data_IF_394324385576
#
_entry.id   IF_394324385576
#
_cell.length_a   1.000
_cell.length_b   1.000
_cell.length_c   1.000
_cell.angle_alpha   90.00
_cell.angle_beta   90.00
_cell.angle_gamma   90.00
#
_symmetry.space_group_name_H-M   'P 1'
#
loop_
_entity.id
_entity.type
_entity.pdbx_description
1 polymer ?
#
# COMPACT_ATOMS: atom_id res chain seq x y z
N UNK A 1 -32.89 1.10 -2.84
CA UNK A 1 -33.27 1.18 -4.61
C UNK A 1 -34.98 1.76 -4.45
N UNK A 2 -35.80 -0.03 -3.99
CA UNK A 2 -36.60 0.54 -4.02
C UNK A 2 -37.63 1.73 -3.13
N UNK A 3 -37.18 1.73 -2.27
CA UNK A 3 -37.27 3.06 -1.53
C UNK A 3 -37.35 4.16 -2.07
N UNK A 4 -36.14 4.92 -3.65
CA UNK A 4 -36.29 5.57 -4.38
C UNK A 4 -37.56 5.34 -5.06
N UNK A 5 -37.98 4.29 -5.55
CA UNK A 5 -38.94 4.51 -6.74
C UNK A 5 -40.16 4.46 -6.17
N UNK A 6 -39.96 4.13 -4.51
CA UNK A 6 -41.54 4.46 -3.91
C UNK A 6 -41.76 5.71 -3.40
N UNK A 7 -40.74 6.51 -3.11
CA UNK A 7 -40.85 7.65 -2.80
C UNK A 7 -40.11 8.60 -3.76
N UNK A 8 -40.42 9.44 -4.78
CA UNK A 8 -40.03 10.17 -5.82
C UNK A 8 -39.25 11.48 -5.53
N UNK A 9 -39.80 12.26 -4.16
CA UNK A 9 -39.12 13.31 -4.00
C UNK A 9 -37.87 12.74 -2.93
N UNK A 10 -37.85 11.81 -2.14
CA UNK A 10 -36.70 11.31 -1.30
C UNK A 10 -34.97 11.19 -1.91
N UNK A 11 -34.38 11.40 -1.35
CA UNK A 11 -32.74 11.69 -1.40
C UNK A 11 -32.16 10.75 -0.34
N UNK A 12 -31.21 10.19 -0.67
CA UNK A 12 -29.81 9.04 -0.09
C UNK A 12 -28.59 9.71 -0.22
N UNK A 13 -27.64 10.14 0.94
CA UNK A 13 -26.46 10.44 1.06
C UNK A 13 -25.98 9.21 1.75
N UNK A 14 -24.65 9.11 0.71
CA UNK A 14 -23.40 8.21 1.31
C UNK A 14 -22.09 8.83 1.41
N UNK A 15 -21.38 8.44 2.32
CA UNK A 15 -20.68 9.43 2.89
C UNK A 15 -18.72 8.57 3.19
N UNK A 16 -18.03 8.98 2.07
CA UNK A 16 -17.06 8.06 2.04
C UNK A 16 -15.86 8.46 2.80
N UNK A 17 -14.53 8.02 3.10
CA UNK A 17 -13.67 8.61 3.65
C UNK A 17 -12.12 9.35 2.47
N UNK A 18 -12.74 8.93 1.12
CA UNK A 18 -11.77 9.07 0.03
C UNK A 18 -12.76 9.27 -1.45
N UNK A 19 -11.89 10.01 -2.22
CA UNK A 19 -12.61 10.19 -3.53
C UNK A 19 -13.01 8.93 -4.39
N UNK A 20 -11.80 8.12 -4.56
CA UNK A 20 -11.80 7.05 -5.04
C UNK A 20 -13.30 5.80 -4.52
N UNK A 21 -13.02 5.71 -3.13
CA UNK A 21 -14.05 5.04 -2.89
C UNK A 21 -16.07 5.89 -3.40
N UNK A 22 -16.11 7.49 -3.19
CA UNK A 22 -17.07 7.90 -3.31
C UNK A 22 -17.19 8.06 -4.97
N UNK A 23 -16.34 7.73 -6.19
CA UNK A 23 -16.66 7.21 -7.28
C UNK A 23 -16.79 5.85 -7.56
N UNK A 24 -16.18 5.21 -6.85
CA UNK A 24 -16.66 3.55 -6.80
C UNK A 24 -18.20 3.25 -6.91
N UNK A 25 -18.42 4.20 -5.11
CA UNK A 25 -20.05 4.00 -4.82
C UNK A 25 -20.52 4.58 -5.84
N UNK A 26 -20.45 5.71 -6.62
CA UNK A 26 -20.96 6.55 -7.48
C UNK A 26 -21.10 5.65 -8.55
N UNK A 27 -20.06 4.60 -9.50
CA UNK A 27 -20.37 4.33 -10.34
C UNK A 27 -21.08 3.32 -10.19
N UNK A 28 -21.15 2.50 -8.95
CA UNK A 28 -22.10 1.16 -8.69
C UNK A 28 -23.42 1.37 -8.48
N UNK A 29 -23.81 2.47 -7.91
CA UNK A 29 -25.01 3.04 -7.77
C UNK A 29 -25.46 3.65 -9.12
N UNK A 30 -25.13 3.64 -10.13
CA UNK A 30 -25.15 4.24 -11.22
C UNK A 30 -25.95 2.70 -11.97
N UNK A 31 -25.80 1.32 -11.97
CA UNK A 31 -25.74 0.53 -12.42
C UNK A 31 -27.31 0.31 -12.15
N UNK A 32 -27.35 -0.03 -10.60
CA UNK A 32 -28.59 0.27 -9.90
C UNK A 32 -29.59 1.41 -10.29
N UNK A 33 -29.45 2.54 -10.44
CA UNK A 33 -29.93 3.49 -11.01
C UNK A 33 -30.09 3.64 -12.34
N UNK A 34 -29.84 3.04 -13.18
CA UNK A 34 -30.18 3.11 -14.96
C UNK A 34 -30.99 3.20 -15.41
N UNK A 35 -32.45 1.84 -14.62
CA UNK A 35 -33.89 1.67 -14.79
C UNK A 35 -34.42 2.93 -14.13
N UNK A 36 -33.89 3.44 -13.34
CA UNK A 36 -35.45 4.71 -12.23
C UNK A 36 -35.30 6.07 -12.76
N UNK A 37 -34.46 6.16 -13.85
CA UNK A 37 -34.25 7.69 -14.39
C UNK A 37 -33.60 8.42 -13.36
N UNK A 38 -32.89 7.80 -12.24
CA UNK A 38 -31.94 8.29 -10.96
C UNK A 38 -30.40 8.66 -12.07
N UNK A 39 -29.98 10.09 -11.43
CA UNK A 39 -28.21 9.88 -11.80
C UNK A 39 -28.27 10.28 -10.30
N UNK A 40 -27.14 8.96 -10.02
CA UNK A 40 -25.69 9.31 -8.80
C UNK A 40 -25.03 10.49 -8.80
N UNK A 41 -25.03 11.91 -8.26
CA UNK A 41 -24.19 12.19 -8.50
C UNK A 41 -22.71 12.17 -7.12
N UNK A 42 -21.10 12.37 -7.52
CA UNK A 42 -20.07 12.18 -6.59
C UNK A 42 -19.77 13.36 -6.55
N UNK A 43 -19.32 13.87 -4.61
CA UNK A 43 -18.76 14.68 -4.15
C UNK A 43 -17.89 15.00 -3.62
N UNK A 44 -16.59 15.59 -4.29
CA UNK A 44 -15.28 15.23 -3.23
C UNK A 44 -14.40 16.50 -3.67
N UNK A 45 -13.35 16.83 -2.90
CA UNK A 45 -12.26 17.56 -2.99
C UNK A 45 -11.08 17.18 -4.59
N UNK A 46 -10.62 18.59 -4.54
CA UNK A 46 -9.48 18.64 -5.26
C UNK A 46 -9.84 18.58 -7.10
N UNK A 47 -11.51 18.40 -7.46
CA UNK A 47 -11.97 18.94 -8.41
C UNK A 47 -12.78 20.63 -8.63
N UNK A 48 -13.00 20.45 -9.27
CA UNK A 48 -13.45 22.25 -9.24
C UNK A 48 -14.86 21.90 -8.78
N UNK A 49 -15.20 22.39 -7.95
CA UNK A 49 -16.92 22.79 -7.50
C UNK A 49 -17.78 22.97 -8.86
N UNK A 50 -17.69 23.87 -9.08
CA UNK A 50 -18.33 24.07 -10.74
C UNK A 50 -18.74 23.48 -11.24
N UNK A 51 -18.03 22.24 -11.58
CA UNK A 51 -18.32 20.72 -11.93
C UNK A 51 -19.41 19.85 -11.89
N UNK A 52 -19.31 19.68 -10.92
CA UNK A 52 -19.43 19.04 -9.47
C UNK A 52 -20.98 20.06 -9.25
N UNK A 53 -21.58 20.79 -9.46
CA UNK A 53 -22.78 21.33 -9.27
C UNK A 53 -23.40 21.55 -10.29
N UNK A 54 -23.21 20.96 -11.61
CA UNK A 54 -23.58 20.53 -12.59
C UNK A 54 -24.47 19.90 -12.45
N UNK A 55 -23.58 18.25 -11.91
CA UNK A 55 -24.54 17.16 -11.71
C UNK A 55 -25.80 17.04 -10.83
N UNK A 56 -25.42 17.95 -9.54
CA UNK A 56 -26.28 18.10 -8.69
C UNK A 56 -27.59 19.23 -9.02
N UNK A 57 -27.55 19.94 -10.49
CA UNK A 57 -28.59 20.77 -10.60
C UNK A 57 -29.67 19.63 -11.34
N UNK A 58 -29.28 18.61 -11.87
CA UNK A 58 -29.97 17.61 -12.53
C UNK A 58 -31.10 16.65 -11.46
N UNK A 59 -31.51 17.04 -10.58
CA UNK A 59 -32.15 16.36 -9.27
C UNK A 59 -31.44 14.93 -8.71
N UNK A 60 -30.39 15.41 -8.32
CA UNK A 60 -29.21 14.48 -8.40
C UNK A 60 -29.79 13.17 -6.50
N UNK A 61 -30.65 12.72 -6.71
CA UNK A 61 -31.66 11.99 -5.90
C UNK A 61 -30.95 10.96 -4.80
N UNK A 62 -29.40 10.96 -5.47
CA UNK A 62 -28.16 9.60 -4.70
C UNK A 62 -27.09 11.20 -4.63
N UNK A 63 -26.62 11.59 -3.29
CA UNK A 63 -25.80 12.08 -3.08
C UNK A 63 -23.99 10.96 -2.46
N UNK A 64 -22.89 11.06 -3.32
CA UNK A 64 -21.82 10.16 -2.79
C UNK A 64 -20.66 11.35 -2.29
N UNK A 65 -20.50 11.39 -1.08
CA UNK A 65 -19.42 12.23 -0.93
C UNK A 65 -18.75 12.29 -0.10
N UNK A 66 -17.72 13.06 -0.28
CA UNK A 66 -16.37 13.00 1.13
C UNK A 66 -16.76 13.87 2.55
N UNK A 67 -16.18 13.76 3.04
CA UNK A 67 -16.58 14.81 4.35
C UNK A 67 -16.55 16.28 4.53
N UNK A 68 -15.27 16.46 4.13
CA UNK A 68 -14.72 17.96 3.76
C UNK A 68 -15.34 18.75 2.64
N UNK A 69 -15.42 18.27 1.35
CA UNK A 69 -16.64 19.08 0.76
C UNK A 69 -18.00 18.66 0.25
N UNK A 70 -18.56 17.54 1.01
CA UNK A 70 -20.25 17.92 1.55
C UNK A 70 -20.40 18.87 2.52
N UNK A 71 -19.65 19.08 4.15
CA UNK A 71 -19.24 20.20 4.39
C UNK A 71 -19.75 21.27 4.04
N UNK A 72 -18.25 21.77 3.03
CA UNK A 72 -18.46 23.11 2.34
C UNK A 72 -19.95 23.82 1.42
N UNK A 73 -20.15 22.17 1.49
CA UNK A 73 -21.67 22.50 0.09
C UNK A 73 -22.76 23.12 1.27
N UNK A 74 -22.81 22.21 2.67
CA UNK A 74 -23.65 22.52 3.41
C UNK A 74 -23.33 23.82 4.39
N UNK A 75 -22.11 24.04 4.67
CA UNK A 75 -22.27 25.53 5.21
C UNK A 75 -22.16 26.74 4.10
N UNK A 76 -21.99 26.51 2.63
CA UNK A 76 -22.64 27.50 1.48
C UNK A 76 -23.65 27.31 1.32
N UNK A 77 -24.39 26.84 2.18
CA UNK A 77 -25.99 26.69 1.41
C UNK A 77 -26.20 26.16 0.37
N UNK A 78 -25.54 25.60 -0.74
CA UNK A 78 -25.66 24.94 -1.42
C UNK A 78 -26.01 23.75 -1.64
N UNK A 79 -26.76 22.87 -0.64
CA UNK A 79 -27.47 21.75 -0.33
C UNK A 79 -29.04 21.93 0.96
N UNK A 80 -29.55 23.53 0.30
CA UNK A 80 -29.98 23.64 1.68
C UNK A 80 -31.29 23.08 1.51
N UNK A 81 -32.18 22.14 -0.06
CA UNK A 81 -33.04 21.84 -0.16
C UNK A 81 -32.53 19.61 -0.13
N UNK A 82 -31.79 19.73 0.18
CA UNK A 82 -31.11 18.22 0.36
C UNK A 82 -31.14 17.45 1.38
N UNK A 83 -32.83 16.75 1.58
CA UNK A 83 -32.99 16.21 3.06
C UNK A 83 -32.94 14.38 2.30
N UNK A 84 -31.88 14.29 2.67
CA UNK A 84 -32.03 12.27 2.84
C UNK A 84 -32.65 11.44 3.87
N UNK A 85 -33.55 10.78 3.47
CA UNK A 85 -34.37 10.22 4.00
C UNK A 85 -33.37 8.90 4.87
N UNK A 86 -31.82 8.47 3.82
CA UNK A 86 -31.18 7.61 4.47
C UNK A 86 -29.95 8.30 4.31
N UNK A 87 -29.14 7.65 5.15
CA UNK A 87 -27.50 7.98 5.28
C UNK A 87 -26.64 7.07 5.18
N UNK A 88 -25.38 7.03 4.78
CA UNK A 88 -24.98 5.94 4.74
C UNK A 88 -23.57 6.47 5.57
N UNK A 89 -23.15 5.71 6.33
CA UNK A 89 -21.38 5.97 6.64
C UNK A 89 -20.81 4.72 6.16
N UNK A 90 -19.96 4.57 4.95
CA UNK A 90 -18.91 3.58 4.65
C UNK A 90 -17.41 4.01 5.29
N UNK A 91 -16.85 2.93 5.53
CA UNK A 91 -15.45 2.92 5.84
C UNK A 91 -15.26 3.92 7.22
N UNK A 92 -15.84 4.15 8.07
CA UNK A 92 -16.33 5.14 9.02
C UNK A 92 -15.27 5.09 9.93
N UNK A 93 -14.61 4.09 10.41
CA UNK A 93 -13.26 4.24 11.23
C UNK A 93 -11.89 4.76 10.10
N UNK A 94 -12.05 4.70 9.07
CA UNK A 94 -11.08 5.68 7.85
C UNK A 94 -11.40 6.91 8.41
N UNK A 95 -12.63 7.14 8.10
CA UNK A 95 -12.97 8.90 8.33
C UNK A 95 -12.51 9.46 9.54
N UNK A 96 -12.42 8.44 10.57
CA UNK A 96 -11.81 8.83 11.92
C UNK A 96 -10.35 8.91 11.67
N UNK A 97 -9.53 8.15 11.89
CA UNK A 97 -8.48 8.00 10.88
C UNK A 97 -7.73 9.00 10.51
N UNK A 98 -8.63 9.73 9.30
CA UNK A 98 -8.39 11.02 8.62
C UNK A 98 -8.75 12.43 9.20
N UNK A 99 -9.15 11.89 10.40
CA UNK A 99 -9.19 13.33 11.46
C UNK A 99 -11.00 14.16 11.16
N UNK A 100 -12.06 13.59 10.01
CA UNK A 100 -12.66 13.64 9.94
C UNK A 100 -14.32 14.05 11.05
N UNK A 101 -13.67 13.83 11.71
CA UNK A 101 -15.17 13.45 13.19
C UNK A 101 -15.76 14.63 13.61
N UNK A 102 -15.35 15.70 13.68
CA UNK A 102 -15.93 17.22 13.45
C UNK A 102 -16.74 17.38 12.41
N UNK A 103 -15.84 16.92 11.08
CA UNK A 103 -16.75 17.17 10.15
C UNK A 103 -17.98 16.33 9.81
N UNK A 104 -17.90 15.28 10.30
CA UNK A 104 -19.39 14.57 10.21
C UNK A 104 -20.09 14.78 11.23
N UNK A 105 -20.09 15.25 12.70
CA UNK A 105 -20.80 16.23 13.28
C UNK A 105 -21.24 17.06 12.90
N UNK A 106 -20.56 17.96 12.18
CA UNK A 106 -21.27 19.03 11.45
C UNK A 106 -22.01 18.91 10.62
N UNK A 107 -22.20 17.71 9.49
CA UNK A 107 -22.68 17.13 8.43
C UNK A 107 -23.63 16.68 9.00
N UNK A 108 -24.31 15.97 10.03
CA UNK A 108 -25.43 15.13 10.82
C UNK A 108 -26.15 16.40 11.21
N UNK A 109 -25.38 17.89 11.40
CA UNK A 109 -26.61 18.84 12.51
C UNK A 109 -27.28 19.51 11.42
N UNK A 110 -26.76 19.33 9.83
CA UNK A 110 -27.40 19.53 8.61
C UNK A 110 -28.73 19.18 8.70
N UNK A 111 -28.82 17.91 9.01
CA UNK A 111 -29.54 16.54 8.08
C UNK A 111 -30.87 16.48 8.98
N UNK A 112 -31.87 15.72 8.28
CA UNK A 112 -33.12 16.15 9.22
C UNK A 112 -33.06 15.13 10.31
N UNK A 113 -33.53 15.30 11.29
CA UNK A 113 -33.55 14.14 12.65
C UNK A 113 -34.55 12.84 12.31
N UNK A 114 -35.29 12.79 11.67
CA UNK A 114 -35.84 11.76 10.64
C UNK A 114 -35.58 11.36 9.80
N UNK A 115 -34.77 10.05 9.88
CA UNK A 115 -33.63 9.58 8.92
C UNK A 115 -33.46 8.01 9.16
N UNK A 116 -33.39 7.23 8.42
CA UNK A 116 -32.61 5.82 8.81
C UNK A 116 -30.80 6.14 8.12
N UNK A 117 -30.31 5.99 9.22
CA UNK A 117 -28.65 5.72 9.42
C UNK A 117 -27.99 4.16 9.34
N UNK A 118 -27.04 3.82 8.35
CA UNK A 118 -26.71 3.11 8.37
C UNK A 118 -24.94 3.11 8.10
N UNK A 119 -24.27 2.43 9.32
CA UNK A 119 -23.00 2.37 9.66
C UNK A 119 -22.07 1.46 9.35
N UNK A 120 -21.07 1.27 8.55
CA UNK A 120 -20.16 0.35 7.99
C UNK A 120 -18.89 0.63 8.37
N UNK A 121 -18.44 -0.50 8.98
CA UNK A 121 -16.74 0.00 9.69
C UNK A 121 -15.89 -1.20 10.01
N UNK A 122 -15.17 -1.25 9.42
CA UNK A 122 -13.96 -2.60 9.31
C UNK A 122 -13.72 -2.87 11.16
N UNK A 123 -13.09 -1.64 11.82
CA UNK A 123 -12.98 -1.94 13.71
C UNK A 123 -14.39 -0.92 13.96
N UNK A 124 -13.98 -1.45 15.34
CA UNK A 124 -15.19 -0.51 16.09
C UNK A 124 -14.63 -0.11 17.66
N UNK A 125 -13.61 0.82 17.04
CA UNK A 125 -12.74 1.93 17.95
C UNK A 125 -14.17 2.21 19.22
N UNK A 126 -13.51 2.65 20.61
CA UNK A 126 -14.02 3.57 20.97
C UNK A 126 -15.17 5.03 20.48
N UNK A 127 -14.24 5.63 19.80
CA UNK A 127 -14.58 6.94 18.91
C UNK A 127 -15.74 6.72 17.81
N UNK A 128 -15.95 5.24 17.36
CA UNK A 128 -16.98 5.00 16.31
C UNK A 128 -17.95 4.32 16.95
N UNK A 129 -17.72 3.52 18.29
CA UNK A 129 -18.91 3.37 19.14
C UNK A 129 -19.63 4.65 19.69
N UNK A 130 -19.26 5.90 19.75
CA UNK A 130 -19.59 7.09 20.30
C UNK A 130 -20.41 7.69 19.11
N UNK A 131 -20.04 7.90 18.06
CA UNK A 131 -20.80 8.08 16.94
C UNK A 131 -21.94 7.22 16.34
N UNK A 132 -22.14 5.83 16.81
CA UNK A 132 -22.91 4.85 16.63
C UNK A 132 -24.09 5.29 17.42
N UNK A 133 -23.64 5.20 18.93
CA UNK A 133 -24.29 5.81 20.12
C UNK A 133 -25.46 7.20 19.33
N UNK A 134 -24.75 7.94 18.70
CA UNK A 134 -25.25 9.12 19.06
C UNK A 134 -26.18 9.63 17.65
N UNK A 135 -25.87 9.11 16.40
CA UNK A 135 -26.50 8.96 15.47
C UNK A 135 -27.31 7.64 14.93
N UNK A 136 -27.66 6.99 15.33
CA UNK A 136 -27.98 5.89 15.15
C UNK A 136 -29.31 5.55 16.46
N UNK A 137 -30.62 5.18 15.31
CA UNK A 137 -31.60 5.46 16.54
C UNK A 137 -31.86 3.51 16.32
N UNK A 138 -32.09 2.91 17.75
CA UNK A 138 -32.22 1.81 17.87
C UNK A 138 -31.85 0.69 16.62
N UNK A 139 -30.48 0.96 16.78
CA UNK A 139 -29.67 0.40 15.33
C UNK A 139 -29.08 -1.53 15.77
N UNK A 140 -30.16 -2.03 14.49
CA UNK A 140 -29.85 -3.56 14.69
C UNK A 140 -28.21 -3.37 14.20
N UNK A 141 -27.38 -4.41 15.00
CA UNK A 141 -25.53 -4.53 14.79
C UNK A 141 -25.81 -5.98 14.55
N UNK A 142 -24.92 -5.84 13.46
CA UNK A 142 -24.66 -7.12 12.31
C UNK A 142 -23.13 -6.91 12.82
N UNK A 143 -22.37 -7.69 13.85
CA UNK A 143 -21.15 -8.14 14.36
C UNK A 143 -20.61 -9.35 13.06
N UNK A 144 -20.31 -9.20 12.16
CA UNK A 144 -19.32 -10.25 11.85
C UNK A 144 -18.32 -9.91 11.85
N UNK A 145 -17.67 -10.13 13.35
CA UNK A 145 -16.43 -10.55 14.31
C UNK A 145 -16.02 -11.46 13.38
N UNK A 146 -14.68 -11.07 12.94
CA UNK A 146 -13.62 -11.99 12.50
C UNK A 146 -13.36 -13.46 13.19
N UNK A 147 -14.01 -14.61 12.82
CA UNK A 147 -13.36 -15.40 13.01
C UNK A 147 -12.14 -15.22 12.11
N UNK A 148 -10.86 -16.14 12.79
CA UNK A 148 -9.54 -15.58 12.34
C UNK A 148 -9.57 -16.44 10.54
N UNK A 149 -10.72 -16.65 9.67
CA UNK A 149 -10.57 -17.30 8.76
C UNK A 149 -10.63 -16.02 7.75
N UNK A 150 -10.91 -14.40 8.06
CA UNK A 150 -11.10 -13.74 7.01
C UNK A 150 -9.82 -13.14 5.85
N UNK A 151 -8.66 -13.85 6.57
CA UNK A 151 -7.46 -14.30 5.70
C UNK A 151 -7.24 -15.68 5.40
N UNK A 152 -7.54 -16.53 5.70
CA UNK A 152 -7.77 -18.37 5.20
C UNK A 152 -6.78 -18.08 3.69
N UNK A 153 -7.43 -17.37 2.60
CA UNK A 153 -7.01 -17.09 1.27
C UNK A 153 -5.68 -16.16 1.48
N UNK A 154 -5.53 -15.37 2.34
CA UNK A 154 -3.90 -15.09 2.30
C UNK A 154 -3.12 -15.72 2.75
N UNK A 155 -1.87 -16.32 2.26
CA UNK A 155 -0.61 -16.47 2.72
C UNK A 155 0.60 -15.55 3.55
N UNK A 156 0.21 -15.43 4.71
CA UNK A 156 1.24 -14.44 5.41
C UNK A 156 2.70 -14.98 5.29
N UNK A 157 3.96 -13.94 4.75
CA UNK A 157 5.10 -14.37 4.32
C UNK A 157 5.87 -13.34 5.44
N UNK A 158 6.81 -13.57 6.54
CA UNK A 158 7.42 -12.38 7.21
C UNK A 158 9.19 -12.22 6.92
N UNK A 159 9.71 -11.53 6.30
CA UNK A 159 11.28 -11.66 6.32
C UNK A 159 11.98 -10.83 7.46
N UNK A 160 12.62 -11.41 8.07
CA UNK A 160 13.96 -10.39 8.77
C UNK A 160 14.92 -9.77 7.99
N UNK A 161 14.89 -8.75 7.94
CA UNK A 161 15.78 -7.90 6.79
C UNK A 161 16.57 -6.58 7.51
N UNK A 162 18.04 -6.04 7.24
CA UNK A 162 18.63 -4.73 7.74
C UNK A 162 18.09 -3.81 6.49
N UNK A 163 17.85 -2.25 7.39
CA UNK A 163 17.21 -1.27 6.23
C UNK A 163 17.97 -1.12 5.05
N UNK A 164 19.49 -1.18 5.19
CA UNK A 164 20.25 -0.93 4.07
C UNK A 164 19.73 -2.56 2.85
N UNK A 165 19.48 -3.30 3.16
CA UNK A 165 19.56 -4.47 2.18
C UNK A 165 17.67 -4.41 1.72
N UNK A 166 16.75 -4.01 2.44
CA UNK A 166 15.19 -4.07 2.02
C UNK A 166 14.87 -4.06 0.86
N UNK A 167 15.46 -2.92 -0.26
CA UNK A 167 15.54 -2.84 -1.60
C UNK A 167 15.87 -4.59 -1.96
N UNK A 168 17.41 -5.05 -1.42
CA UNK A 168 17.42 -6.00 -2.42
C UNK A 168 16.56 -6.72 -2.20
N UNK A 169 16.26 -7.17 -1.31
CA UNK A 169 15.17 -8.46 -0.44
C UNK A 169 14.06 -7.89 -1.40
N UNK A 170 13.75 -6.62 -1.37
CA UNK A 170 12.01 -6.98 -2.18
C UNK A 170 13.05 -7.33 -3.35
N UNK A 171 13.64 -6.58 -4.14
CA UNK A 171 13.75 -7.23 -5.37
C UNK A 171 13.70 -8.58 -5.86
N UNK A 172 14.44 -9.64 -4.82
CA UNK A 172 15.12 -10.84 -4.71
C UNK A 172 13.77 -11.45 -4.20
N UNK A 173 12.53 -11.31 -4.05
CA UNK A 173 10.95 -11.79 -3.81
C UNK A 173 10.49 -11.96 -4.71
N UNK A 174 10.37 -10.29 -5.19
CA UNK A 174 9.72 -10.08 -7.05
C UNK A 174 9.96 -11.31 -7.74
N UNK A 175 11.23 -11.50 -7.81
CA UNK A 175 11.90 -12.42 -8.81
C UNK A 175 11.90 -13.74 -8.13
N UNK A 176 11.73 -14.21 -7.28
CA UNK A 176 10.92 -15.62 -6.89
C UNK A 176 9.84 -15.69 -6.93
N UNK A 177 8.67 -14.66 -6.42
CA UNK A 177 7.49 -14.79 -6.27
C UNK A 177 6.58 -14.78 -7.57
N UNK A 178 7.50 -13.59 -8.44
CA UNK A 178 6.65 -13.67 -9.80
C UNK A 178 5.20 -12.98 -10.23
N UNK A 179 5.08 -12.41 -9.23
CA UNK A 179 3.87 -11.67 -9.10
C UNK A 179 2.98 -11.42 -10.30
N UNK A 180 1.60 -11.26 -10.57
CA UNK A 180 0.95 -10.95 -11.49
C UNK A 180 0.75 -9.38 -11.44
N UNK A 181 0.15 -9.27 -10.40
CA UNK A 181 -0.17 -7.88 -9.79
C UNK A 181 -0.10 -7.97 -8.38
N UNK A 182 1.23 -6.99 -8.11
CA UNK A 182 1.59 -6.56 -7.19
C UNK A 182 1.20 -5.05 -6.48
N UNK A 183 0.73 -5.08 -4.81
CA UNK A 183 1.18 -3.78 -4.58
C UNK A 183 1.98 -3.58 -3.33
N UNK A 184 2.86 -2.61 -3.55
CA UNK A 184 3.89 -2.45 -2.50
C UNK A 184 3.82 -1.06 -1.57
N UNK A 185 3.44 -1.06 -0.47
CA UNK A 185 3.07 0.11 0.27
C UNK A 185 4.14 0.61 1.35
N UNK A 186 4.44 1.56 0.67
CA UNK A 186 5.56 2.59 1.51
C UNK A 186 5.07 3.60 2.64
N UNK A 187 5.50 4.07 3.39
CA UNK A 187 4.77 5.53 4.70
C UNK A 187 5.00 6.65 3.97
N UNK A 188 6.05 6.94 2.85
CA UNK A 188 6.64 8.36 2.63
C UNK A 188 6.33 8.47 1.38
N UNK A 189 5.90 9.50 0.85
CA UNK A 189 5.66 9.48 -0.86
C UNK A 189 7.53 9.56 -1.56
N UNK A 190 7.99 10.23 -0.56
CA UNK A 190 9.52 9.99 -1.35
C UNK A 190 9.76 8.91 -1.57
N UNK A 191 9.86 7.94 -0.72
CA UNK A 191 9.87 6.68 -0.79
C UNK A 191 9.24 6.09 -2.54
N UNK A 192 7.70 6.36 -2.12
CA UNK A 192 6.91 5.51 -3.42
C UNK A 192 7.78 6.57 -4.46
N UNK A 193 8.13 7.55 -4.80
CA UNK A 193 8.82 8.25 -6.07
C UNK A 193 9.72 7.28 -6.29
N UNK A 194 10.76 7.21 -5.37
CA UNK A 194 12.10 6.83 -5.24
C UNK A 194 11.58 4.72 -6.02
N UNK A 195 11.45 4.74 -5.37
CA UNK A 195 11.33 3.04 -5.33
C UNK A 195 10.62 2.25 -6.82
N UNK A 196 9.27 3.71 -7.17
CA UNK A 196 9.23 3.19 -8.27
C UNK A 196 10.01 3.77 -9.14
N UNK A 197 11.02 4.92 -9.59
CA UNK A 197 12.03 5.06 -10.62
C UNK A 197 12.89 3.96 -10.69
N UNK A 198 13.13 3.50 -9.35
CA UNK A 198 14.20 2.31 -9.69
C UNK A 198 13.85 0.97 -10.32
N UNK A 199 12.30 0.91 -9.93
CA UNK A 199 12.07 -0.17 -10.01
C UNK A 199 11.60 -0.07 -11.49
N UNK A 200 11.02 1.00 -12.52
CA UNK A 200 10.91 1.34 -14.04
C UNK A 200 12.18 0.87 -14.97
N UNK A 201 13.92 1.95 -13.87
CA UNK A 201 15.00 1.56 -14.20
C UNK A 201 15.35 0.37 -14.17
N UNK A 202 15.08 -0.74 -13.45
CA UNK A 202 15.07 -2.52 -13.70
C UNK A 202 14.23 -2.41 -14.61
N UNK A 203 13.09 -2.81 -15.49
CA UNK A 203 12.03 -3.07 -16.48
C UNK A 203 11.36 -3.41 -15.59
N UNK A 204 10.85 -2.99 -14.27
CA UNK A 204 9.21 -3.45 -14.31
C UNK A 204 8.43 -2.91 -14.56
N UNK A 205 6.90 -3.29 -14.78
CA UNK A 205 6.12 -1.96 -15.32
C UNK A 205 5.44 -1.64 -13.42
N UNK A 206 5.45 -0.53 -13.74
CA UNK A 206 5.10 -0.45 -12.41
C UNK A 206 4.14 1.36 -12.72
N UNK A 207 3.12 1.51 -11.48
CA UNK A 207 2.81 2.83 -11.49
C UNK A 207 2.82 3.25 -10.17
N UNK A 208 3.15 4.67 -9.66
CA UNK A 208 2.91 4.97 -8.03
C UNK A 208 1.45 5.89 -8.15
N UNK A 209 1.10 5.69 -6.84
CA UNK A 209 0.27 6.40 -6.10
C UNK A 209 0.57 6.86 -4.85
N UNK A 210 0.44 8.06 -4.88
CA UNK A 210 0.90 9.22 -3.65
C UNK A 210 -0.03 10.18 -3.22
N UNK A 211 0.35 10.85 -2.43
CA UNK A 211 -0.58 12.04 -1.85
C UNK A 211 -0.53 13.71 -2.58
N UNK A 212 0.59 13.66 -3.63
CA UNK A 212 1.12 14.98 -4.10
C UNK A 212 0.15 15.20 -5.90
N UNK A 213 0.13 13.78 -5.87
CA UNK A 213 -0.67 13.28 -7.44
C UNK A 213 -1.91 14.26 -7.88
N UNK A 214 -1.46 15.08 -8.63
CA UNK A 214 -3.31 15.35 -9.43
C UNK A 214 -4.02 14.30 -9.36
N UNK A 215 -5.41 14.64 -9.41
CA UNK A 215 -6.64 13.92 -9.49
C UNK A 215 -6.47 13.06 -11.13
N UNK A 216 -6.02 13.55 -11.80
CA UNK A 216 -5.97 12.78 -13.41
C UNK A 216 -4.96 11.65 -13.27
N UNK A 217 -3.76 12.21 -12.65
CA UNK A 217 -2.61 11.26 -12.69
C UNK A 217 -3.17 10.25 -11.62
N UNK A 218 -3.64 10.22 -10.70
CA UNK A 218 -4.02 8.96 -9.48
C UNK A 218 -5.49 7.86 -10.75
N UNK A 219 -6.14 8.89 -11.32
CA UNK A 219 -7.12 8.33 -12.09
C UNK A 219 -6.31 7.47 -13.04
N UNK A 220 -5.30 8.26 -13.82
CA UNK A 220 -4.83 7.28 -14.66
C UNK A 220 -3.65 6.20 -13.98
N UNK A 221 -3.40 6.02 -13.25
CA UNK A 221 -2.29 5.10 -12.44
C UNK A 221 -3.14 3.72 -12.14
N UNK A 222 -4.02 4.13 -11.46
CA UNK A 222 -5.17 3.33 -11.03
C UNK A 222 -6.01 2.35 -12.16
N UNK A 223 -6.32 3.13 -13.01
CA UNK A 223 -6.73 2.08 -14.33
C UNK A 223 -5.90 1.83 -15.35
N UNK A 224 -4.67 2.04 -15.33
CA UNK A 224 -3.38 1.50 -15.94
C UNK A 224 -3.05 0.22 -15.10
N UNK A 225 -3.07 0.15 -13.44
CA UNK A 225 -2.91 -0.80 -12.82
C UNK A 225 -4.12 -2.17 -12.65
N UNK A 226 -5.69 -1.10 -13.04
CA UNK A 226 -6.54 -2.26 -13.18
C UNK A 226 -6.33 -2.98 -14.67
N UNK A 227 -6.26 -2.15 -15.98
CA UNK A 227 -6.23 -2.59 -17.03
C UNK A 227 -4.55 -3.31 -17.47
N UNK A 228 -4.11 -3.65 -16.87
CA UNK A 228 -2.48 -4.42 -16.84
C UNK A 228 -2.86 -5.99 -16.24
N UNK A 229 -2.50 -6.98 -17.19
CA UNK A 229 -2.31 -8.51 -16.75
C UNK A 229 -1.11 -8.29 -15.72
N UNK A 230 -0.08 -7.69 -15.83
CA UNK A 230 1.21 -7.52 -15.09
C UNK A 230 1.63 -6.52 -14.50
N UNK A 231 1.68 -6.15 -13.34
CA UNK A 231 2.02 -4.67 -12.96
C UNK A 231 2.28 -4.50 -11.41
N UNK A 232 3.37 -3.82 -11.35
CA UNK A 232 2.75 -3.21 -9.91
C UNK A 232 2.72 -1.86 -9.36
N UNK A 233 1.77 -1.71 -8.28
CA UNK A 233 1.61 -0.60 -7.64
C UNK A 233 2.31 -0.48 -6.86
N UNK A 234 3.09 1.12 -6.46
CA UNK A 234 3.48 1.57 -5.45
C UNK A 234 2.94 2.42 -4.90
N UNK A 235 2.37 2.17 -3.24
CA UNK A 235 1.67 3.47 -2.99
C UNK A 235 1.50 3.47 -1.18
N UNK A 236 1.14 4.95 -0.78
CA UNK A 236 1.80 5.33 0.94
C UNK A 236 -0.02 4.76 1.00
N UNK A 237 -0.03 4.78 2.29
CA UNK A 237 -0.92 4.11 2.86
C UNK A 237 -2.72 5.10 2.56
N UNK A 238 -2.61 6.39 2.74
CA UNK A 238 -3.49 7.22 2.46
C UNK A 238 -3.83 7.20 0.83
N UNK A 239 -3.09 7.04 -0.13
CA UNK A 239 -3.41 7.16 -1.51
C UNK A 239 -3.72 5.83 -1.63
N UNK A 240 -3.58 4.49 -1.53
CA UNK A 240 -3.86 3.45 -1.32
C UNK A 240 -5.35 2.96 -0.64
N UNK A 241 -5.67 3.59 0.20
CA UNK A 241 -7.38 3.43 0.83
C UNK A 241 -8.09 3.27 -0.28
N UNK A 242 -9.35 3.02 -0.31
CA UNK A 242 -10.45 2.50 -0.92
C UNK A 242 -9.76 2.36 -2.85
N UNK A 243 -9.05 1.40 -2.97
CA UNK A 243 -8.27 1.35 -4.42
C UNK A 243 -9.22 0.14 -4.47
N UNK A 244 -10.04 -0.16 -5.67
CA UNK A 244 -10.66 -1.61 -5.86
C UNK A 244 -10.23 -1.82 -7.00
N UNK A 245 -9.12 -2.54 -6.78
CA UNK A 245 -8.56 -3.35 -7.30
C UNK A 245 -8.09 -4.67 -7.63
N UNK A 246 -9.12 -5.80 -8.39
CA UNK A 246 -9.04 -7.42 -8.16
C UNK A 246 -7.99 -7.88 -8.70
N UNK A 247 -7.93 -9.24 -8.63
CA UNK A 247 -6.82 -9.70 -8.58
C UNK A 247 -5.31 -9.94 -8.71
N UNK A 248 -5.13 -8.81 -7.49
CA UNK A 248 -4.09 -8.50 -6.79
C UNK A 248 -3.57 -10.13 -6.09
N UNK A 249 -2.46 -10.49 -6.51
CA UNK A 249 -1.80 -12.07 -6.66
C UNK A 249 -0.70 -11.75 -5.15
N UNK A 250 -0.35 -10.61 -4.88
CA UNK A 250 0.49 -9.78 -3.76
C UNK A 250 1.00 -8.69 -3.14
N UNK A 251 0.81 -8.85 -1.61
CA UNK A 251 0.79 -7.25 -0.94
C UNK A 251 1.92 -7.76 -0.51
N UNK A 252 3.10 -6.55 -0.56
CA UNK A 252 4.01 -6.41 -0.32
C UNK A 252 4.23 -4.59 0.86
N UNK A 253 4.34 -5.32 1.97
CA UNK A 253 4.43 -3.85 3.61
C UNK A 253 6.36 -3.70 3.54
N UNK A 254 6.44 -2.78 2.20
CA UNK A 254 7.88 -2.74 1.90
C UNK A 254 8.28 -2.22 3.36
N UNK A 255 7.69 -1.13 4.16
CA UNK A 255 7.86 -0.50 5.50
C UNK A 255 6.01 -0.97 6.73
N UNK A 256 6.51 -1.71 7.91
CA UNK A 256 5.99 -1.73 8.67
C UNK A 256 4.89 -0.36 8.95
N UNK A 257 3.55 -0.85 8.70
CA UNK A 257 2.10 0.28 8.58
C UNK A 257 2.19 1.14 10.04
N UNK A 258 1.65 1.83 10.59
CA UNK A 258 1.64 2.61 11.84
C UNK A 258 1.09 1.73 12.80
N UNK A 259 -0.18 1.04 12.53
CA UNK A 259 -1.58 0.28 13.18
C UNK A 259 -2.00 -0.91 12.45
N UNK A 260 -2.57 -2.05 13.62
CA UNK A 260 -3.07 -2.89 13.18
C UNK A 260 -3.64 -2.94 12.05
N UNK A 261 -4.86 -1.72 12.20
CA UNK A 261 -6.00 -1.84 11.06
C UNK A 261 -5.19 -1.40 10.03
N UNK A 262 -4.31 -0.65 9.64
CA UNK A 262 -3.35 -0.43 8.44
C UNK A 262 -3.10 -1.36 8.44
N UNK A 263 -2.66 -2.38 8.90
CA UNK A 263 -1.94 -3.75 8.33
C UNK A 263 -3.15 -4.48 7.19
N UNK A 264 -4.17 -4.82 8.43
CA UNK A 264 -5.23 -5.41 8.15
C UNK A 264 -5.33 -5.11 6.34
N UNK A 265 -5.86 -3.57 6.89
CA UNK A 265 -6.20 -3.40 5.44
C UNK A 265 -5.50 -3.00 3.68
N UNK A 266 -3.94 -2.92 4.36
CA UNK A 266 -2.98 -3.21 3.43
C UNK A 266 -2.68 -4.85 2.59
N UNK A 267 -3.32 -6.12 3.34
CA UNK A 267 -3.03 -7.30 3.33
C UNK A 267 -4.66 -7.85 2.80
N UNK A 268 -5.57 -6.94 3.08
CA UNK A 268 -6.96 -7.21 2.36
C UNK A 268 -6.78 -7.29 0.78
N UNK A 269 -5.91 -6.06 0.81
CA UNK A 269 -5.94 -6.18 -0.86
C UNK A 269 -5.64 -7.42 -1.38
N UNK A 270 -5.33 -8.66 -1.25
CA UNK A 270 -5.16 -9.46 -1.63
C UNK A 270 -6.29 -10.52 -1.26
N UNK A 271 -6.46 -11.64 -1.99
CA UNK A 271 -6.93 -12.90 -1.51
C UNK A 271 -9.05 -12.53 -1.20
N UNK A 272 -8.79 -11.65 -2.15
CA UNK A 272 -10.13 -11.21 -2.56
C UNK A 272 -11.17 -12.60 -3.25
N UNK A 273 -12.57 -12.17 -3.25
CA UNK A 273 -13.35 -13.09 -3.64
C UNK A 273 -13.28 -14.87 -3.83
N UNK A 274 -12.29 -15.47 -3.34
CA UNK A 274 -12.02 -16.71 -3.00
C UNK A 274 -10.88 -17.08 -3.86
N UNK A 275 -10.37 -15.78 -4.46
CA UNK A 275 -8.86 -16.25 -4.81
C UNK A 275 -7.63 -16.11 -3.49
N UNK A 276 -6.64 -17.03 -4.02
CA UNK A 276 -5.86 -17.24 -2.86
C UNK A 276 -4.60 -15.96 -3.25
N UNK A 277 -4.41 -15.46 -2.02
CA UNK A 277 -3.15 -14.27 -2.39
C UNK A 277 -1.88 -14.40 -1.44
N UNK A 278 -0.91 -13.83 -1.54
CA UNK A 278 -0.05 -13.88 -0.47
C UNK A 278 0.36 -11.88 -0.04
N UNK A 279 1.07 -12.24 1.16
CA UNK A 279 1.27 -10.81 1.76
C UNK A 279 2.50 -11.31 2.46
N UNK A 280 3.13 -10.31 1.83
CA UNK A 280 5.23 -10.21 2.18
C UNK A 280 5.25 -9.04 3.12
N UNK A 281 5.85 -9.02 4.44
CA UNK A 281 5.68 -8.23 5.03
C UNK A 281 7.71 -8.25 5.45
N UNK A 282 8.30 -7.02 5.30
CA UNK A 282 9.51 -6.91 5.18
C UNK A 282 9.58 -6.19 6.73
N UNK A 283 10.74 -6.41 7.52
CA UNK A 283 10.79 -6.26 9.05
C UNK A 283 12.03 -5.94 9.49
N UNK A 284 12.75 -4.87 10.04
CA UNK A 284 14.21 -5.16 10.64
C UNK A 284 13.64 -5.87 12.39
N UNK A 285 14.79 -6.12 12.62
CA UNK A 285 14.64 -6.35 14.07
C UNK A 285 13.97 -5.47 14.97
N UNK A 286 14.31 -3.96 14.92
CA UNK A 286 13.36 -3.30 16.07
C UNK A 286 11.74 -2.83 15.46
N UNK A 287 11.80 -3.22 14.30
CA UNK A 287 10.36 -3.60 13.83
C UNK A 287 9.43 -4.97 14.21
N UNK A 288 10.52 -5.98 14.58
CA UNK A 288 9.32 -7.34 15.08
C UNK A 288 8.98 -7.21 16.31
N UNK A 289 9.78 -6.56 17.16
CA UNK A 289 9.59 -6.49 18.16
C UNK A 289 8.13 -5.03 18.23
N UNK A 290 7.49 -4.59 17.51
CA UNK A 290 6.41 -3.59 17.86
C UNK A 290 5.50 -4.51 16.98
N UNK A 291 5.46 -5.25 16.16
CA UNK A 291 4.83 -5.87 15.18
C UNK A 291 4.46 -6.94 15.93
N UNK A 292 5.31 -7.99 17.14
CA UNK A 292 4.49 -8.90 18.05
C UNK A 292 3.60 -8.51 18.63
N UNK A 293 4.38 -7.43 19.44
CA UNK A 293 3.18 -6.41 19.97
C UNK A 293 1.67 -6.25 19.39
N UNK A 294 1.75 -5.74 18.32
CA UNK A 294 0.91 -4.74 17.77
C UNK A 294 -0.22 -6.31 16.37
N UNK A 295 0.36 -7.17 16.68
CA UNK A 295 -0.46 -8.33 16.31
C UNK A 295 -0.88 -9.38 18.00
N UNK A 296 -0.43 -8.77 18.70
CA UNK A 296 -0.90 -9.61 20.07
C UNK A 296 -0.44 -11.12 20.03
N UNK A 297 0.99 -11.66 19.40
CA UNK A 297 1.24 -12.80 19.14
C UNK A 297 2.28 -13.12 19.71
N UNK A 298 2.45 -14.52 20.43
CA UNK A 298 3.55 -14.96 20.94
C UNK A 298 4.92 -14.77 19.97
N UNK A 299 5.06 -15.28 18.87
CA UNK A 299 5.61 -15.57 18.23
C UNK A 299 5.52 -15.29 16.95
N UNK A 300 6.52 -14.70 16.00
CA UNK A 300 6.69 -14.29 14.38
C UNK A 300 7.22 -15.46 13.71
N UNK A 301 6.92 -16.21 12.77
CA UNK A 301 7.82 -16.94 11.96
C UNK A 301 7.75 -16.59 10.74
N UNK A 302 9.40 -16.27 11.01
CA UNK A 302 10.45 -15.86 9.45
C UNK A 302 10.37 -16.24 8.92
N UNK A 303 10.56 -16.09 7.60
CA UNK A 303 10.76 -17.16 6.26
C UNK A 303 12.31 -16.39 6.15
N UNK A 304 13.05 -17.25 4.82
CA UNK A 304 14.33 -17.27 4.69
C UNK A 304 14.38 -16.28 3.17
N UNK A 305 15.11 -15.25 3.15
CA UNK A 305 15.00 -14.69 1.66
C UNK A 305 15.78 -16.05 0.97
N UNK A 306 15.11 -16.16 -0.58
CA UNK A 306 15.71 -16.74 -1.33
C UNK A 306 16.91 -16.61 -1.88
N UNK A 307 18.03 -17.53 -2.12
CA UNK A 307 19.01 -17.44 -2.58
C UNK A 307 18.76 -17.71 -4.36
N UNK A 308 20.06 -17.07 -4.89
CA UNK A 308 19.80 -16.84 -6.23
C UNK A 308 19.43 -18.13 -6.95
N UNK A 309 20.19 -19.17 -6.97
CA UNK A 309 19.64 -20.54 -7.19
C UNK A 309 18.13 -20.47 -7.54
N UNK A 310 17.98 -20.49 -5.80
CA UNK A 310 16.06 -20.90 -6.11
C UNK A 310 15.21 -19.83 -6.82
N UNK A 311 15.77 -18.67 -7.13
CA UNK A 311 15.59 -17.67 -7.94
C UNK A 311 15.58 -17.80 -9.33
N UNK A 312 16.69 -18.74 -10.28
CA UNK A 312 16.97 -18.57 -11.40
C UNK A 312 16.40 -20.41 -11.36
N UNK A 313 15.78 -21.19 -10.33
CA UNK A 313 15.04 -22.17 -10.57
C UNK A 313 13.70 -21.87 -10.76
N UNK A 314 12.90 -20.86 -9.69
CA UNK A 314 11.97 -20.77 -9.85
C UNK A 314 11.50 -19.78 -11.46
N UNK A 315 12.32 -19.04 -11.83
CA UNK A 315 11.88 -18.36 -12.91
C UNK A 315 12.46 -19.43 -14.30
N UNK A 316 12.96 -20.31 -13.73
CA UNK A 316 12.95 -21.26 -15.12
C UNK A 316 11.73 -22.36 -15.65
N UNK A 317 11.44 -22.71 -14.36
CA UNK A 317 9.76 -23.39 -13.97
C UNK A 317 8.89 -22.77 -15.05
N UNK A 318 8.43 -21.45 -14.61
CA UNK A 318 7.58 -19.96 -14.97
C UNK A 318 7.69 -20.26 -15.78
N UNK A 319 9.12 -20.27 -16.81
CA UNK A 319 9.15 -19.98 -18.32
C UNK A 319 8.98 -20.99 -19.11
N UNK A 320 9.11 -22.57 -18.48
CA UNK A 320 8.88 -23.76 -19.33
C UNK A 320 7.36 -23.56 -19.00
N UNK A 321 6.26 -23.29 -18.30
CA UNK A 321 4.85 -23.02 -18.18
C UNK A 321 4.19 -21.94 -19.02
N UNK A 322 5.19 -20.95 -19.50
CA UNK A 322 4.86 -19.85 -20.88
C UNK A 322 5.08 -20.51 -22.10
N UNK A 323 6.07 -21.35 -22.23
CA UNK A 323 5.94 -22.05 -23.85
C UNK A 323 5.06 -22.90 -23.55
N UNK A 324 4.64 -23.71 -22.85
CA UNK A 324 3.16 -24.61 -23.14
C UNK A 324 2.11 -23.97 -22.89
N UNK A 325 2.16 -23.08 -22.52
CA UNK A 325 0.65 -21.60 -22.69
C UNK A 325 0.63 -21.33 -24.18
N UNK A 326 1.56 -21.25 -24.76
CA UNK A 326 1.69 -20.24 -26.27
C UNK A 326 0.77 -21.17 -27.06
N UNK A 327 0.43 -20.53 -27.93
CA UNK A 327 -0.58 -20.77 -29.01
C UNK A 327 0.85 -20.74 -30.05
N UNK A 328 0.22 -21.84 -31.08
CA UNK A 328 1.19 -21.82 -32.16
C UNK A 328 0.92 -21.35 -33.14
N UNK A 329 1.39 -20.68 -34.35
CA UNK A 329 1.15 -20.00 -35.21
C UNK A 329 1.05 -20.79 -36.34
N UNK A 330 0.05 -20.68 -37.21
CA UNK A 330 -0.45 -21.34 -38.24
C UNK A 330 1.06 -21.84 -39.40
N UNK A 331 1.71 -20.27 -39.77
CA UNK A 331 2.95 -21.02 -40.53
C UNK A 331 4.36 -21.48 -39.43
N UNK A 332 3.98 -21.41 -38.25
CA UNK A 332 5.38 -22.09 -37.71
C UNK A 332 5.78 -22.84 -38.19
N UNK A 333 5.34 -24.22 -38.28
CA UNK A 333 5.69 -25.59 -39.19
C UNK A 333 6.86 -25.02 -40.30
N UNK A 334 5.66 -24.02 -41.55
CA UNK A 334 6.52 -23.30 -42.30
C UNK A 334 8.22 -23.18 -42.00
N UNK A 335 7.59 -21.81 -41.56
CA UNK A 335 9.21 -21.50 -40.89
C UNK A 335 10.33 -22.56 -40.61
N UNK A 336 9.75 -23.30 -39.14
CA UNK A 336 10.78 -24.22 -38.74
C UNK A 336 11.36 -25.26 -39.93
N UNK A 337 11.04 -25.53 -41.04
CA UNK A 337 10.96 -26.08 -41.84
C UNK A 337 12.21 -25.40 -42.23
N UNK A 338 12.03 -23.94 -42.75
CA UNK A 338 13.10 -23.29 -43.33
C UNK A 338 14.46 -22.97 -42.40
N UNK A 339 14.16 -23.03 -41.24
CA UNK A 339 15.48 -22.71 -40.20
C UNK A 339 16.17 -24.35 -40.17
N UNK A 340 15.78 -25.58 -40.44
CA UNK A 340 16.26 -27.22 -40.35
C UNK A 340 16.68 -27.48 -41.55
N UNK A 341 16.69 -26.20 -42.25
CA UNK A 341 18.12 -26.51 -43.98
C UNK A 341 19.09 -25.70 -43.40
N UNK A 342 19.13 -24.60 -42.67
CA UNK A 342 20.49 -23.95 -42.40
C UNK A 342 21.03 -24.41 -40.88
N UNK A 343 20.27 -24.98 -39.90
CA UNK A 343 20.17 -25.14 -38.59
C UNK A 343 20.13 -26.33 -38.37
N UNK A 344 20.64 -27.38 -37.10
CA UNK A 344 20.12 -28.38 -36.00
C UNK A 344 18.72 -28.01 -35.29
N UNK A 345 17.93 -28.55 -35.04
CA UNK A 345 16.36 -28.61 -34.27
C UNK A 345 17.05 -27.91 -32.61
N UNK A 346 18.28 -28.25 -32.29
CA UNK A 346 19.27 -28.17 -30.95
C UNK A 346 19.75 -26.83 -31.04
N UNK A 347 20.20 -26.07 -32.23
CA UNK A 347 20.17 -24.90 -32.06
C UNK A 347 19.39 -24.06 -32.13
N UNK A 348 18.56 -24.31 -32.92
CA UNK A 348 17.34 -23.48 -33.61
C UNK A 348 16.99 -23.47 -31.84
N UNK A 349 16.67 -24.72 -30.94
CA UNK A 349 15.96 -24.41 -29.78
C UNK A 349 16.65 -23.64 -28.92
N UNK A 350 17.74 -23.59 -28.94
CA UNK A 350 18.48 -22.89 -28.02
C UNK A 350 18.77 -21.41 -28.27
N UNK A 351 18.66 -21.05 -29.67
CA UNK A 351 18.32 -19.72 -29.93
C UNK A 351 17.15 -19.12 -29.96
N UNK A 352 16.11 -19.62 -29.99
CA UNK A 352 14.55 -19.28 -29.38
C UNK A 352 14.39 -19.46 -28.03
N UNK A 353 15.10 -19.75 -27.35
CA UNK A 353 14.88 -20.22 -25.81
C UNK A 353 15.89 -18.96 -25.48
N UNK A 354 17.05 -18.70 -25.78
CA UNK A 354 17.92 -17.38 -25.57
C UNK A 354 17.75 -16.09 -25.53
N UNK A 355 16.59 -16.03 -26.80
CA UNK A 355 16.07 -15.03 -27.70
C UNK A 355 14.83 -14.28 -26.61
N UNK A 356 14.20 -15.34 -26.23
CA UNK A 356 12.88 -15.23 -25.37
C UNK A 356 13.44 -15.25 -23.63
N UNK A 357 14.25 -15.85 -23.26
CA UNK A 357 15.19 -15.98 -21.65
C UNK A 357 15.68 -14.36 -21.63
N UNK A 358 16.23 -13.87 -22.68
CA UNK A 358 17.49 -12.81 -22.73
C UNK A 358 16.08 -11.59 -22.93
N UNK A 359 15.29 -11.63 -23.07
CA UNK A 359 14.41 -10.58 -22.46
C UNK A 359 13.62 -10.65 -21.08
N UNK A 360 13.64 -11.82 -20.42
CA UNK A 360 13.28 -12.22 -19.43
C UNK A 360 13.89 -11.80 -18.07
N UNK A 361 15.21 -12.11 -18.61
CA UNK A 361 16.49 -11.94 -17.58
C UNK A 361 17.13 -10.54 -17.51
N UNK A 362 16.92 -9.87 -17.83
CA UNK A 362 17.56 -8.57 -17.82
C UNK A 362 16.75 -7.95 -16.72
N UNK A 363 16.58 -8.06 -15.99
CA UNK A 363 15.87 -7.67 -14.78
C UNK A 363 17.20 -8.04 -13.69
N UNK A 364 17.65 -9.76 -13.72
CA UNK A 364 17.89 -10.53 -12.85
C UNK A 364 19.67 -10.21 -13.28
N UNK A 365 19.88 -9.94 -14.22
CA UNK A 365 21.49 -9.40 -15.01
C UNK A 365 21.70 -7.92 -14.32
N UNK A 366 20.90 -7.10 -14.77
CA UNK A 366 21.13 -6.02 -14.48
C UNK A 366 20.99 -5.80 -12.81
N UNK A 367 20.40 -6.18 -12.17
CA UNK A 367 20.58 -6.20 -10.33
C UNK A 367 21.95 -7.06 -10.01
N UNK A 368 22.20 -7.68 -10.57
CA UNK A 368 23.50 -8.88 -10.15
C UNK A 368 25.03 -7.89 -10.60
N UNK A 369 24.89 -6.84 -11.77
CA UNK A 369 25.60 -6.04 -11.87
C UNK A 369 25.64 -4.78 -11.28
N UNK A 370 24.34 -3.92 -10.63
CA UNK A 370 24.29 -3.32 -9.62
C UNK A 370 24.85 -3.48 -8.56
N UNK A 371 24.67 -4.63 -7.94
CA UNK A 371 24.96 -5.05 -6.67
C UNK A 371 26.82 -5.28 -6.79
N UNK A 372 27.14 -5.69 -7.27
CA UNK A 372 28.61 -5.81 -7.94
C UNK A 372 29.54 -4.25 -7.91
N UNK A 373 28.38 -3.19 -8.68
CA UNK A 373 29.41 -1.61 -7.98
C UNK A 373 29.34 -0.90 -7.12
N UNK A 374 28.24 -1.73 -5.84
CA UNK A 374 28.48 -1.09 -4.93
C UNK A 374 29.14 -1.66 -3.79
N UNK A 375 30.57 -2.37 -4.51
CA UNK A 375 31.43 -3.22 -3.00
C UNK A 375 31.98 -1.69 -3.22
N UNK A 376 32.66 -1.82 -1.68
CA UNK A 376 33.85 -0.44 -1.52
C UNK A 376 35.35 -0.87 -2.31
N UNK A 377 35.84 -0.12 -3.10
CA UNK A 377 36.87 -0.76 -3.30
C UNK A 377 37.80 -0.32 -2.20
N UNK A 378 38.27 -1.88 -1.56
CA UNK A 378 39.62 -1.99 -0.77
C UNK A 378 40.80 -1.34 -1.38
N UNK A 379 40.93 -0.49 -1.66
CA UNK A 379 42.78 0.05 -1.99
C UNK A 379 43.40 0.32 -0.76
N UNK A 380 43.91 -1.02 -0.57
CA UNK A 380 45.59 -1.27 0.14
C UNK A 380 45.90 0.17 0.36
N UNK A 381 46.26 0.39 1.25
CA UNK A 381 47.19 1.01 1.95
C UNK A 381 48.32 0.80 2.59
N UNK A 382 49.22 0.58 1.52
CA UNK A 382 50.85 0.21 1.73
C UNK A 382 51.25 1.49 3.14
N UNK A 383 51.29 0.77 4.57
CA UNK A 383 51.98 1.39 5.22
C UNK A 383 53.05 1.74 5.12
N UNK A 384 54.01 2.80 4.71
CA UNK A 384 55.16 3.50 4.47
C UNK A 384 55.58 3.46 6.09
N UNK A 385 56.88 2.53 6.77
CA UNK A 385 57.05 3.12 7.97
C UNK A 385 58.08 4.59 7.89
N UNK A 386 58.13 5.51 8.83
CA UNK A 386 59.16 6.35 9.41
C UNK A 386 60.33 5.75 9.75
N UNK A 387 61.33 6.11 9.59
CA UNK A 387 62.93 5.81 9.89
C UNK A 387 63.26 5.87 11.36
N UNK A 388 64.16 5.43 12.06
CA UNK A 388 64.67 5.54 13.16
C UNK A 388 65.70 6.81 13.09
N UNK A 389 66.32 7.33 14.30
CA UNK A 389 67.37 7.85 14.13
C UNK A 389 66.83 8.98 15.80
N UNK A 390 67.36 10.14 16.17
CA UNK A 390 68.51 9.22 17.12
C UNK A 390 68.20 10.40 18.35
N UNK A 391 68.53 9.73 19.72
CA UNK A 391 69.29 10.30 21.03
C UNK A 391 68.79 11.61 21.70
N UNK A 392 69.08 12.02 23.21
CA UNK A 392 69.31 10.94 24.10
C UNK A 392 68.10 11.19 25.56
N UNK A 393 68.67 10.05 26.15
CA UNK A 393 68.37 10.15 27.59
C UNK A 393 68.06 11.08 28.43
N UNK A 394 67.23 11.02 29.60
CA UNK A 394 67.43 10.91 30.77
C UNK A 394 67.55 12.33 31.97
N UNK A 395 67.18 12.73 32.74
CA UNK A 395 67.36 13.46 34.24
C UNK A 395 66.34 12.77 34.86
N UNK A 396 66.90 12.85 36.21
CA UNK A 396 65.91 11.81 37.61
C UNK A 396 65.72 13.42 38.33
N UNK A 397 65.04 12.91 39.61
CA UNK A 397 64.99 13.20 40.70
C UNK A 397 63.64 14.40 40.96
N UNK A 398 62.72 15.02 41.91
CA UNK A 398 62.61 14.70 43.75
C UNK A 398 61.46 14.23 43.98
N UNK A 399 61.43 13.71 44.94
CA UNK A 399 60.45 13.51 46.31
C UNK A 399 60.35 14.03 47.48
N UNK A 400 58.68 14.77 47.61
CA UNK A 400 58.52 14.93 49.18
C UNK A 400 57.02 15.16 49.35
N UNK A 401 56.13 14.34 49.70
CA UNK A 401 56.07 14.51 50.94
C UNK A 401 55.33 15.13 51.71
N UNK A 402 54.02 15.30 52.35
CA UNK A 402 52.88 14.58 52.95
C UNK A 402 52.28 15.41 53.79
N UNK A 403 51.30 14.82 54.59
CA UNK A 403 50.10 15.35 55.93
C UNK A 403 48.77 15.91 54.86
N UNK A 404 47.65 15.38 55.17
CA UNK A 404 46.81 14.56 56.35
C UNK A 404 45.88 15.62 57.06
N UNK A 405 44.57 15.16 56.92
CA UNK A 405 43.62 14.92 57.73
C UNK A 405 42.99 16.51 57.37
N UNK A 406 41.70 16.67 58.15
CA UNK A 406 40.52 15.83 57.81
C UNK A 406 39.07 16.73 58.77
N UNK A 407 37.89 16.39 58.44
CA UNK A 407 36.64 17.00 58.77
C UNK A 407 36.29 17.98 58.27
N UNK A 408 34.83 18.13 57.93
CA UNK A 408 33.79 17.66 58.48
C UNK A 408 33.11 18.42 58.92
N UNK A 409 31.55 18.48 57.94
CA UNK A 409 30.67 18.93 58.38
C UNK A 409 30.30 20.76 56.98
N UNK A 410 29.14 20.47 56.93
CA UNK A 410 27.81 20.40 57.15
C UNK A 410 26.57 21.02 55.91
N UNK A 411 25.78 20.39 55.93
CA UNK A 411 24.39 20.88 55.16
C UNK A 411 23.97 22.30 55.12
N UNK A 412 23.09 22.64 54.26
CA UNK A 412 22.19 23.84 53.85
C UNK A 412 21.21 23.31 52.88
N UNK A 413 20.28 22.54 52.18
CA UNK A 413 18.80 23.15 52.39
C UNK A 413 18.66 24.61 51.53
N UNK A 414 17.72 24.78 50.82
CA UNK A 414 16.45 24.90 50.19
C UNK A 414 16.42 26.11 49.14
N UNK A 415 14.78 25.84 48.60
CA UNK A 415 14.24 26.12 47.93
C UNK A 415 15.35 27.37 46.41
N UNK A 416 14.58 27.44 45.00
CA UNK A 416 12.87 27.62 44.54
C UNK A 416 12.83 26.88 43.81
#
# INVERSE_FOLDING_TARGET
MQLLAQHPDKTILVITPTRELALQVCEEMQKFCKYLGITPAAIYGGEPLFKQLKRLKNDARVLVGTPGRLLDLFKSKKLTNFSPLLVVLDEADEMLNMGFLEDIQLIFSYLPKERQTLLFSATMPPKIRAISTKFLKNPVSFDHASDDKKHKDIEQKHYLVKDQQRKLALLQLLQFHIPSKAIIFCNTKRLVDELSSELLSLGYLVSALQGDMSQADRQSSIERFRKATKMILVATDVAGRGIDVSDVSHVFNYELPQSHDAYTHRIGRTGRMGSKGTAITLLTMKQSYSFKRFLKVKDITFSKLPTIAEIKSKQHVAFLESLNQGTVHSDAQEILSFLQKEMSLEEIAIKLVSQKWSKQSKVLQKQLDASDSDKPSRKKRERERPGRNDFPARRKRARRDSFGKSKGFKKFSKRS
#
